data_IF_909971845893
#
_entry.id   IF_909971845893
#
_cell.length_a   1.000
_cell.length_b   1.000
_cell.length_c   1.000
_cell.angle_alpha   90.00
_cell.angle_beta   90.00
_cell.angle_gamma   90.00
#
_symmetry.space_group_name_H-M   'P 1'
#
loop_
_entity.id
_entity.type
_entity.pdbx_description
1 polymer ?
#
# COMPACT_ATOMS: atom_id res chain seq x y z
N UNK A 1 22.94 -16.59 -1.44
CA UNK A 1 22.82 -17.00 0.30
C UNK A 1 21.50 -17.45 0.71
N UNK A 2 21.47 -18.90 0.72
CA UNK A 2 20.49 -19.07 1.59
C UNK A 2 20.44 -18.92 3.37
N UNK A 3 19.64 -17.62 3.70
CA UNK A 3 19.29 -17.68 4.92
C UNK A 3 18.64 -18.21 5.15
N UNK A 4 18.97 -19.05 6.15
CA UNK A 4 17.27 -20.07 6.43
C UNK A 4 17.17 -19.31 7.68
N UNK A 5 15.94 -19.00 7.95
CA UNK A 5 15.35 -18.76 9.42
C UNK A 5 15.96 -19.80 10.09
N UNK A 6 15.83 -18.42 11.19
CA UNK A 6 16.64 -19.55 12.97
C UNK A 6 15.30 -20.30 13.51
N UNK A 7 16.15 -21.59 13.65
CA UNK A 7 15.17 -22.23 14.23
C UNK A 7 13.90 -21.76 15.58
N UNK A 8 14.80 -21.32 16.14
CA UNK A 8 14.35 -20.50 17.52
C UNK A 8 13.18 -19.92 16.96
N UNK A 9 13.36 -18.46 16.18
CA UNK A 9 12.28 -17.95 15.69
C UNK A 9 11.24 -18.58 14.77
N UNK A 10 11.80 -19.39 14.36
CA UNK A 10 10.20 -20.27 13.65
C UNK A 10 9.59 -20.92 14.89
N UNK A 11 10.18 -21.83 15.32
CA UNK A 11 9.55 -22.48 17.03
C UNK A 11 8.65 -21.09 17.62
N UNK A 12 9.48 -19.90 17.84
CA UNK A 12 8.11 -19.33 18.34
C UNK A 12 7.27 -18.50 17.70
N UNK A 13 7.35 -17.77 16.42
CA UNK A 13 5.87 -18.07 15.59
C UNK A 13 5.22 -19.13 15.24
N UNK A 14 5.73 -20.04 15.23
CA UNK A 14 4.79 -21.21 15.19
C UNK A 14 3.79 -21.57 16.51
N UNK A 15 4.67 -21.69 17.61
CA UNK A 15 3.83 -21.83 19.07
C UNK A 15 3.01 -20.20 18.91
N UNK A 16 3.40 -18.87 18.70
CA UNK A 16 2.50 -18.06 19.37
C UNK A 16 1.61 -17.63 18.44
N UNK A 17 1.64 -17.37 16.99
CA UNK A 17 0.94 -16.90 15.89
C UNK A 17 0.52 -18.20 14.94
N UNK A 18 0.71 -19.17 14.98
CA UNK A 18 0.29 -20.68 14.40
C UNK A 18 -0.10 -20.59 12.93
N UNK A 19 -1.39 -20.67 12.65
CA UNK A 19 -2.14 -19.98 11.06
C UNK A 19 -1.92 -18.86 10.16
N UNK A 20 -1.74 -18.09 11.38
CA UNK A 20 -1.08 -16.68 10.73
C UNK A 20 0.81 -16.59 10.18
N UNK A 21 1.28 -17.84 10.31
CA UNK A 21 2.70 -17.99 9.82
C UNK A 21 2.68 -18.60 8.38
N UNK A 22 3.00 -18.19 7.35
CA UNK A 22 3.21 -19.14 5.85
C UNK A 22 4.84 -19.31 5.98
N UNK A 23 5.25 -19.74 5.33
CA UNK A 23 6.76 -20.08 4.98
C UNK A 23 6.66 -20.69 3.38
N UNK A 24 7.92 -20.06 2.63
CA UNK A 24 7.99 -19.90 1.20
C UNK A 24 6.87 -19.28 0.40
N UNK A 25 6.48 -18.39 0.68
CA UNK A 25 5.26 -18.37 0.22
C UNK A 25 6.15 -17.31 -1.35
N UNK A 26 5.20 -17.52 -2.66
CA UNK A 26 5.58 -16.87 -3.87
C UNK A 26 4.95 -15.67 -3.64
N UNK A 27 6.03 -14.56 -3.64
CA UNK A 27 5.76 -13.03 -3.99
C UNK A 27 5.00 -12.56 -4.93
N UNK A 28 5.17 -13.47 -5.97
CA UNK A 28 4.07 -13.14 -7.53
C UNK A 28 3.04 -13.39 -7.28
N UNK A 29 2.22 -14.02 -6.15
CA UNK A 29 1.09 -14.12 -5.79
C UNK A 29 0.47 -13.20 -4.70
N UNK A 30 1.42 -12.25 -3.99
CA UNK A 30 0.98 -11.09 -3.29
C UNK A 30 1.07 -10.47 -4.05
N UNK A 31 1.90 -10.03 -5.19
CA UNK A 31 2.12 -9.14 -5.71
C UNK A 31 1.38 -8.40 -6.60
N UNK A 32 0.84 -7.14 -6.80
CA UNK A 32 -0.07 -6.89 -8.07
C UNK A 32 0.80 -6.77 -9.24
N UNK A 33 2.48 -6.60 -9.55
CA UNK A 33 2.80 -7.11 -10.48
C UNK A 33 3.00 -8.44 -10.70
N UNK A 34 2.49 -9.26 -9.93
CA UNK A 34 2.84 -11.08 -10.14
C UNK A 34 4.37 -11.23 -10.42
N UNK A 35 5.14 -10.52 -9.91
CA UNK A 35 6.53 -10.43 -10.39
C UNK A 35 6.99 -10.98 -8.63
N UNK A 36 8.09 -11.75 -8.62
CA UNK A 36 8.97 -12.24 -7.50
C UNK A 36 9.13 -13.55 -7.08
N UNK A 37 10.31 -13.66 -6.48
CA UNK A 37 10.43 -15.48 -5.74
C UNK A 37 9.79 -15.57 -4.70
N UNK A 38 10.63 -16.59 -3.56
CA UNK A 38 10.10 -16.97 -2.48
C UNK A 38 10.40 -15.65 -1.19
N UNK A 39 9.36 -15.74 -0.66
CA UNK A 39 9.91 -15.30 0.74
C UNK A 39 9.92 -16.18 2.02
N UNK A 40 11.25 -15.77 2.72
CA UNK A 40 11.20 -16.79 3.75
C UNK A 40 9.72 -17.27 4.51
N UNK A 41 9.11 -15.85 4.83
CA UNK A 41 8.09 -16.15 5.91
C UNK A 41 7.03 -15.41 5.55
N UNK A 42 5.98 -15.07 5.77
CA UNK A 42 5.22 -14.34 5.74
C UNK A 42 4.05 -14.48 7.12
N UNK A 43 4.02 -13.49 7.74
CA UNK A 43 3.08 -13.56 8.86
C UNK A 43 1.84 -12.42 8.78
N UNK A 44 0.63 -13.01 8.75
CA UNK A 44 -0.47 -12.70 8.52
C UNK A 44 -1.28 -12.06 9.69
N UNK A 45 -0.98 -11.17 10.43
CA UNK A 45 -2.21 -10.99 12.11
C UNK A 45 -3.50 -11.04 11.85
N UNK A 46 -4.38 -11.54 12.86
CA UNK A 46 -5.39 -11.25 12.47
C UNK A 46 -6.03 -10.55 13.29
N UNK A 47 -5.03 -9.59 14.09
CA UNK A 47 -5.72 -8.44 15.24
C UNK A 47 -4.76 -7.96 15.62
N UNK A 48 -5.29 -6.39 15.90
CA UNK A 48 -4.01 -5.75 16.29
C UNK A 48 -2.96 -6.45 17.93
N UNK A 49 -3.22 -7.39 18.67
CA UNK A 49 -2.79 -8.30 19.51
C UNK A 49 -1.74 -8.99 18.87
N UNK A 50 -2.02 -9.94 17.54
CA UNK A 50 -1.23 -10.80 16.87
C UNK A 50 -0.28 -10.08 16.24
N UNK A 51 -0.54 -8.58 16.06
CA UNK A 51 0.36 -7.53 15.09
C UNK A 51 1.13 -7.20 16.30
N UNK A 52 0.92 -7.15 17.66
CA UNK A 52 1.84 -6.59 18.51
C UNK A 52 3.19 -7.16 18.69
N UNK A 53 2.51 -8.64 19.13
CA UNK A 53 3.20 -10.17 19.24
C UNK A 53 4.22 -10.25 18.25
N UNK A 54 3.70 -10.47 16.85
CA UNK A 54 4.54 -10.47 15.61
C UNK A 54 5.91 -9.73 15.97
N UNK A 55 5.63 -7.88 15.99
CA UNK A 55 6.71 -7.10 15.88
C UNK A 55 7.61 -7.61 17.06
N UNK A 56 7.18 -8.11 18.05
CA UNK A 56 7.69 -7.99 19.10
C UNK A 56 8.97 -9.70 19.47
N UNK A 57 8.43 -10.76 18.62
CA UNK A 57 9.00 -11.57 18.51
C UNK A 57 10.05 -11.48 17.35
N UNK A 58 9.94 -11.11 16.22
CA UNK A 58 10.43 -10.40 15.18
C UNK A 58 11.43 -9.34 15.65
N UNK A 59 11.14 -8.50 16.24
CA UNK A 59 12.32 -7.88 17.05
C UNK A 59 13.64 -7.87 17.94
N UNK A 60 13.33 -9.26 18.53
CA UNK A 60 14.56 -10.46 19.15
C UNK A 60 15.70 -10.61 17.75
N UNK A 61 15.11 -10.58 16.37
CA UNK A 61 16.19 -11.10 15.53
C UNK A 61 16.47 -9.89 14.22
N UNK A 62 17.08 -8.76 14.88
CA UNK A 62 17.27 -7.37 14.40
C UNK A 62 18.20 -7.73 13.21
N UNK A 63 18.95 -8.75 13.10
CA UNK A 63 19.87 -8.93 12.23
C UNK A 63 19.13 -9.91 10.57
N UNK A 64 17.58 -10.20 10.85
CA UNK A 64 16.74 -10.82 9.90
C UNK A 64 16.21 -9.28 9.00
N UNK A 65 15.93 -9.11 8.19
CA UNK A 65 15.06 -7.86 7.56
C UNK A 65 13.72 -8.39 7.17
N UNK A 66 12.95 -7.09 7.96
CA UNK A 66 11.33 -7.43 8.17
C UNK A 66 11.07 -6.06 7.33
N UNK A 67 9.78 -6.16 6.86
CA UNK A 67 9.46 -5.43 6.13
C UNK A 67 7.59 -5.43 5.71
N UNK A 68 7.09 -4.57 6.58
CA UNK A 68 5.35 -4.42 6.80
C UNK A 68 5.10 -4.27 5.08
N UNK A 69 3.86 -5.17 4.94
CA UNK A 69 3.28 -5.25 3.21
C UNK A 69 1.85 -5.31 3.96
N UNK A 70 0.81 -4.32 2.38
CA UNK A 70 -0.22 -4.29 2.42
C UNK A 70 -0.40 -5.45 1.23
N UNK A 71 -1.11 -5.18 0.04
CA UNK A 71 -1.84 -6.35 -1.02
C UNK A 71 -0.58 -6.00 -2.10
N UNK A 72 0.78 -5.17 -1.56
CA UNK A 72 1.97 -4.97 -2.66
C UNK A 72 1.67 -4.11 -3.95
N UNK A 73 0.78 -2.95 -3.77
CA UNK A 73 0.40 -2.75 -5.07
C UNK A 73 1.03 -1.51 -5.31
N UNK A 74 2.38 -0.98 -4.70
CA UNK A 74 3.10 -0.05 -5.03
C UNK A 74 4.87 -1.01 -4.48
N UNK A 75 4.60 -1.94 -4.67
CA UNK A 75 5.91 -2.98 -4.55
C UNK A 75 6.71 -3.78 -5.79
N UNK A 76 7.89 -3.68 -6.09
CA UNK A 76 8.41 -4.76 -6.88
C UNK A 76 9.73 -5.63 -5.77
N UNK A 77 8.72 -6.72 -6.34
CA UNK A 77 10.01 -7.62 -5.56
C UNK A 77 10.83 -8.47 -5.89
N UNK A 78 12.28 -8.65 -5.95
CA UNK A 78 13.05 -9.23 -6.72
C UNK A 78 12.58 -10.90 -6.90
N UNK A 79 13.41 -11.34 -8.64
CA UNK A 79 13.07 -12.60 -8.51
C UNK A 79 13.41 -13.40 -7.53
N UNK A 80 14.89 -13.58 -7.21
CA UNK A 80 15.72 -14.02 -6.31
C UNK A 80 14.84 -14.46 -4.63
N UNK A 81 13.89 -13.56 -4.51
CA UNK A 81 12.78 -13.71 -3.44
C UNK A 81 13.31 -12.60 -2.22
N UNK A 82 12.27 -12.83 -0.90
CA UNK A 82 12.69 -12.01 0.03
C UNK A 82 13.86 -13.14 1.35
N UNK A 83 14.57 -12.80 1.86
CA UNK A 83 14.72 -13.20 2.45
C UNK A 83 14.89 -12.45 4.21
N UNK A 84 14.06 -12.86 4.52
CA UNK A 84 13.05 -12.32 5.88
C UNK A 84 11.87 -12.07 6.11
N UNK A 85 11.64 -11.52 7.07
CA UNK A 85 10.02 -11.45 7.34
C UNK A 85 9.03 -10.61 6.92
N UNK A 86 8.46 -10.97 6.05
CA UNK A 86 7.14 -10.07 5.96
C UNK A 86 6.19 -10.24 6.82
N UNK A 87 5.84 -9.36 7.02
CA UNK A 87 4.48 -8.83 8.13
C UNK A 87 3.09 -7.97 6.92
N UNK A 88 2.18 -8.97 6.74
CA UNK A 88 1.28 -8.72 5.96
C UNK A 88 -0.09 -8.06 6.60
N UNK A 89 -0.18 -6.72 6.86
CA UNK A 89 -1.40 -6.18 6.90
C UNK A 89 -2.73 -6.31 6.15
N UNK A 90 -3.45 -7.41 6.03
CA UNK A 90 -4.89 -7.60 5.50
C UNK A 90 -6.03 -7.45 6.06
N UNK A 91 -7.11 -8.76 5.91
CA UNK A 91 -8.12 -9.12 6.14
C UNK A 91 -8.10 -9.22 7.97
N UNK A 92 -7.31 -9.78 8.72
CA UNK A 92 -7.20 -9.91 9.79
C UNK A 92 -7.52 -8.09 10.81
N UNK A 93 -7.10 -7.12 10.24
CA UNK A 93 -6.88 -5.97 10.38
C UNK A 93 -7.62 -4.69 9.89
N UNK A 94 -9.18 -5.29 9.81
CA UNK A 94 -10.37 -4.45 8.84
C UNK A 94 -11.38 -4.40 9.68
N UNK A 95 -11.16 -3.69 10.72
CA UNK A 95 -11.79 -3.17 11.73
C UNK A 95 -12.29 -1.32 11.21
N UNK A 96 -13.85 -1.10 10.75
CA UNK A 96 -14.64 -0.47 10.40
C UNK A 96 -15.21 0.50 11.09
N UNK A 97 -15.34 1.76 12.00
CA UNK A 97 -16.04 2.03 12.59
C UNK A 97 -16.82 3.50 12.46
N UNK A 98 -17.84 4.12 12.49
CA UNK A 98 -18.16 5.38 12.12
C UNK A 98 -19.06 5.92 13.31
N UNK A 99 -18.31 7.11 13.69
CA UNK A 99 -19.03 8.20 14.51
C UNK A 99 -19.12 9.32 14.07
N UNK A 100 -20.32 9.46 13.36
CA UNK A 100 -21.14 10.89 12.77
C UNK A 100 -19.84 10.92 12.09
N UNK A 101 -19.20 11.80 11.61
CA UNK A 101 -18.39 12.42 10.34
C UNK A 101 -16.86 11.89 10.68
N UNK A 102 -16.36 11.06 11.96
CA UNK A 102 -14.98 10.93 12.05
C UNK A 102 -15.46 9.27 11.50
N UNK A 103 -13.84 8.30 11.24
CA UNK A 103 -14.07 7.03 10.57
C UNK A 103 -12.87 6.64 10.86
N UNK A 104 -12.76 5.24 12.29
CA UNK A 104 -11.60 4.86 12.23
C UNK A 104 -11.74 3.43 11.32
N UNK A 105 -10.72 3.78 11.19
CA UNK A 105 -10.01 2.12 10.31
C UNK A 105 -9.20 1.62 10.58
N UNK A 106 -8.58 0.50 10.83
CA UNK A 106 -7.30 -0.59 10.76
C UNK A 106 -6.75 -0.46 9.46
N UNK A 107 -5.46 -0.61 9.56
CA UNK A 107 -4.45 -0.65 8.28
C UNK A 107 -4.72 -1.90 7.12
N UNK A 108 -5.64 -2.79 7.81
CA UNK A 108 -5.83 -3.77 6.80
C UNK A 108 -6.72 -3.20 5.83
N UNK A 109 -7.64 -2.23 6.09
CA UNK A 109 -8.90 -2.01 5.42
C UNK A 109 -8.69 -1.97 3.99
N UNK A 110 -9.38 -2.54 2.95
CA UNK A 110 -9.46 -1.57 1.49
C UNK A 110 -9.76 -0.64 1.31
N UNK A 111 -8.75 -0.12 0.22
CA UNK A 111 -8.70 2.03 0.10
C UNK A 111 -10.35 1.75 -0.29
N UNK A 112 -10.80 1.24 -1.50
CA UNK A 112 -12.02 1.57 -2.11
C UNK A 112 -13.54 0.84 -1.26
N UNK A 113 -12.90 0.18 -0.42
CA UNK A 113 -13.92 -0.01 0.32
C UNK A 113 -14.34 0.67 1.44
N UNK A 114 -13.34 1.68 1.86
CA UNK A 114 -13.42 2.72 2.70
C UNK A 114 -14.31 3.61 2.12
N UNK A 115 -13.83 3.94 0.64
CA UNK A 115 -14.54 5.18 -0.52
C UNK A 115 -15.85 4.51 -0.45
N UNK A 116 -16.07 3.45 -0.81
CA UNK A 116 -17.52 3.21 -0.81
C UNK A 116 -18.58 3.18 0.40
N UNK A 117 -17.88 2.51 1.88
CA UNK A 117 -18.86 3.16 3.09
C UNK A 117 -19.13 4.15 3.51
N UNK A 118 -17.90 5.24 2.93
CA UNK A 118 -18.12 7.05 3.35
C UNK A 118 -19.02 7.27 2.65
N UNK A 119 -18.98 6.71 1.33
CA UNK A 119 -20.23 6.85 0.03
C UNK A 119 -21.62 6.99 0.59
N UNK A 120 -21.60 5.49 1.15
CA UNK A 120 -23.18 4.75 1.71
C UNK A 120 -23.80 5.76 2.66
N UNK A 121 -22.67 6.83 3.40
CA UNK A 121 -23.20 7.43 4.54
C UNK A 121 -23.34 8.98 4.04
N UNK A 122 -22.86 9.45 2.90
CA UNK A 122 -22.89 10.77 2.96
C UNK A 122 -21.54 11.66 3.23
N UNK A 123 -20.40 10.72 3.52
CA UNK A 123 -19.42 11.44 3.98
C UNK A 123 -18.24 11.74 3.08
N UNK A 124 -18.33 12.40 2.46
CA UNK A 124 -17.16 13.15 1.70
C UNK A 124 -15.82 13.82 2.06
N UNK A 125 -15.30 14.23 1.33
CA UNK A 125 -13.53 14.12 1.17
C UNK A 125 -12.66 13.02 0.64
N UNK A 126 -12.82 11.65 0.87
CA UNK A 126 -11.99 11.48 0.42
C UNK A 126 -12.44 10.31 -0.91
N UNK A 127 -12.97 10.44 -1.74
CA UNK A 127 -13.38 10.58 -2.98
C UNK A 127 -12.17 9.92 -3.89
N UNK A 128 -11.32 10.73 -4.01
CA UNK A 128 -9.88 10.73 -4.79
C UNK A 128 -9.37 9.50 -4.61
N UNK A 129 -9.67 8.55 -3.46
CA UNK A 129 -8.65 7.55 -2.98
C UNK A 129 -9.53 6.28 -3.89
N UNK A 130 -11.26 6.13 -4.24
CA UNK A 130 -11.82 5.27 -4.86
C UNK A 130 -11.21 4.23 -5.59
N UNK A 131 -10.32 4.57 -6.25
CA UNK A 131 -9.71 3.57 -7.51
C UNK A 131 -8.32 3.23 -7.00
N UNK A 132 -8.02 3.76 -6.28
CA UNK A 132 -6.29 3.20 -6.15
C UNK A 132 -6.86 1.77 -4.85
N UNK A 133 -5.98 0.42 -5.26
CA UNK A 133 -6.23 -1.04 -4.78
C UNK A 133 -4.88 -0.56 -3.69
N UNK A 134 -5.08 -1.24 -2.74
CA UNK A 134 -4.25 -1.30 -1.95
C UNK A 134 -4.82 -1.33 -0.21
N UNK A 135 -4.17 -1.20 0.62
CA UNK A 135 -4.73 -1.19 2.20
C UNK A 135 -4.60 0.50 2.42
N UNK A 136 -4.95 1.03 3.91
CA UNK A 136 -5.36 2.06 4.55
C UNK A 136 -3.75 2.45 5.02
N UNK A 137 -2.96 1.03 5.58
CA UNK A 137 -1.81 1.60 6.35
C UNK A 137 -0.90 1.92 5.17
N UNK A 138 -0.68 1.24 3.97
CA UNK A 138 -0.29 1.45 2.86
C UNK A 138 -0.69 2.81 2.38
N UNK A 139 -1.50 3.20 1.90
CA UNK A 139 -1.67 4.54 1.57
C UNK A 139 -1.58 5.54 2.22
N UNK A 140 -1.47 5.29 3.89
CA UNK A 140 -0.88 6.51 4.78
C UNK A 140 0.11 6.67 5.22
N UNK A 141 1.08 5.67 4.96
CA UNK A 141 2.20 5.34 5.01
C UNK A 141 3.01 6.40 3.62
N UNK A 142 2.16 6.52 2.26
CA UNK A 142 2.71 7.08 1.18
C UNK A 142 1.95 8.59 1.15
N UNK A 143 1.15 8.87 1.85
CA UNK A 143 0.78 9.85 1.95
C UNK A 143 0.08 9.73 0.30
N UNK A 144 -0.62 8.39 0.00
CA UNK A 144 -1.80 8.28 -0.93
C UNK A 144 -2.82 9.20 -1.81
N UNK A 145 -2.77 9.29 -2.89
CA UNK A 145 -4.23 9.82 -3.53
C UNK A 145 -4.25 9.44 -4.49
N UNK A 146 -5.01 10.72 -5.18
CA UNK A 146 -5.16 11.40 -6.47
C UNK A 146 -5.59 12.47 -6.61
N UNK A 147 -5.60 13.05 -7.66
CA UNK A 147 -5.82 14.50 -8.44
C UNK A 147 -5.34 15.92 -7.46
N UNK A 148 -4.13 15.29 -7.02
CA UNK A 148 -3.81 16.29 -6.21
C UNK A 148 -3.17 16.02 -4.52
N UNK A 149 -4.41 15.38 -4.03
CA UNK A 149 -4.47 15.28 -2.89
C UNK A 149 -4.20 13.98 -2.42
N UNK A 150 -4.14 14.10 -0.58
CA UNK A 150 -3.33 12.97 0.07
C UNK A 150 -4.28 12.31 0.92
N UNK A 151 -4.14 11.82 1.38
CA UNK A 151 -5.01 11.14 2.42
C UNK A 151 -5.16 11.50 3.63
N UNK A 152 -3.57 12.34 4.09
CA UNK A 152 -3.28 12.78 5.28
C UNK A 152 -3.80 14.11 5.80
N UNK A 153 -4.41 15.17 4.44
CA UNK A 153 -5.31 15.80 4.68
C UNK A 153 -6.40 15.98 5.11
N UNK A 154 -7.06 14.44 5.34
CA UNK A 154 -8.24 13.94 6.06
C UNK A 154 -8.43 13.15 7.46
N UNK A 155 -6.88 13.18 7.75
CA UNK A 155 -6.36 12.18 9.14
C UNK A 155 -6.32 13.30 10.33
N UNK A 156 -6.87 12.58 11.50
CA UNK A 156 -6.96 13.18 12.89
C UNK A 156 -6.13 13.04 13.56
N UNK A 157 -5.94 11.53 13.35
CA UNK A 157 -5.22 10.70 14.05
C UNK A 157 -4.35 9.25 13.73
N UNK A 158 -2.96 9.03 13.90
CA UNK A 158 -2.65 7.94 13.35
C UNK A 158 -2.34 6.72 14.79
N UNK A 159 -2.84 5.78 14.68
CA UNK A 159 -2.74 4.64 15.85
C UNK A 159 -1.32 3.83 15.59
N UNK A 160 0.09 3.85 15.98
CA UNK A 160 1.06 3.02 14.96
C UNK A 160 1.55 2.12 16.35
N UNK A 161 2.12 1.59 15.91
CA UNK A 161 3.05 0.16 16.84
C UNK A 161 4.93 0.45 16.62
N UNK A 162 5.13 0.13 17.58
CA UNK A 162 6.39 0.58 17.82
C UNK A 162 7.03 -0.83 17.63
N UNK A 163 8.69 -1.15 17.14
CA UNK A 163 9.48 -2.49 17.01
C UNK A 163 9.15 -3.51 18.32
N UNK A 164 8.97 -2.75 19.36
CA UNK A 164 8.75 -3.58 20.75
C UNK A 164 7.29 -3.51 21.11
N UNK A 165 6.40 -3.87 20.32
CA UNK A 165 4.90 -3.66 20.19
C UNK A 165 3.86 -2.80 20.95
N UNK A 166 4.86 -2.10 21.41
CA UNK A 166 3.79 -0.63 21.74
C UNK A 166 2.65 0.08 21.36
N UNK A 167 1.77 -0.03 21.09
CA UNK A 167 0.73 1.32 20.64
C UNK A 167 1.07 2.86 21.08
N UNK A 168 1.23 3.50 20.30
CA UNK A 168 1.06 4.69 20.35
C UNK A 168 0.41 5.81 19.03
N UNK A 169 -0.51 6.40 19.77
CA UNK A 169 -1.37 7.60 18.75
C UNK A 169 -0.46 8.82 18.41
N UNK A 170 -0.37 9.38 17.68
CA UNK A 170 0.15 10.52 16.90
C UNK A 170 -1.31 11.60 16.19
N UNK A 171 -1.05 12.63 16.75
CA UNK A 171 -2.18 13.14 16.57
C UNK A 171 -1.73 14.27 15.26
N UNK A 172 -2.57 14.71 14.34
CA UNK A 172 -2.36 15.25 12.88
C UNK A 172 -2.03 16.38 13.11
N UNK A 173 -1.83 17.10 14.26
CA UNK A 173 -0.71 18.05 15.05
C UNK A 173 0.92 18.03 14.42
N UNK A 174 1.06 16.76 15.02
CA UNK A 174 2.69 16.55 14.93
C UNK A 174 2.31 15.53 13.27
N UNK A 175 1.76 15.42 12.26
CA UNK A 175 1.87 14.95 10.87
C UNK A 175 2.24 16.02 10.01
N UNK A 176 3.70 16.08 9.76
CA UNK A 176 3.75 17.00 8.67
C UNK A 176 4.49 16.18 7.48
N UNK A 177 3.46 16.45 6.44
CA UNK A 177 3.39 16.03 5.27
C UNK A 177 3.23 16.85 4.13
N UNK A 178 4.04 15.96 2.52
CA UNK A 178 3.95 16.28 0.91
C UNK A 178 3.42 15.70 0.62
N UNK A 179 3.43 15.79 -1.03
CA UNK A 179 3.13 14.97 -1.70
C UNK A 179 3.78 13.75 -1.82
N UNK A 180 3.64 12.59 -1.86
CA UNK A 180 3.97 11.52 -1.43
C UNK A 180 4.80 11.24 -0.59
N UNK A 181 4.93 12.05 0.87
CA UNK A 181 6.05 11.79 1.81
C UNK A 181 4.95 12.14 3.15
N UNK A 182 4.97 11.03 3.89
CA UNK A 182 4.61 11.02 5.24
C UNK A 182 5.90 11.22 6.56
N UNK A 183 5.56 11.12 7.37
CA UNK A 183 6.32 10.70 8.98
C UNK A 183 6.85 9.54 9.37
N UNK A 184 6.23 8.65 8.79
CA UNK A 184 6.25 7.31 8.84
C UNK A 184 7.47 6.47 8.56
N UNK A 185 7.38 7.33 7.27
CA UNK A 185 8.54 6.81 6.16
C UNK A 185 10.29 6.40 6.70
N UNK A 186 10.80 5.25 6.87
CA UNK A 186 11.99 5.74 7.33
C UNK A 186 12.14 5.37 8.66
N UNK A 187 11.07 5.25 9.60
CA UNK A 187 10.56 5.13 11.46
C UNK A 187 10.75 3.48 11.41
N UNK A 188 10.93 3.14 12.78
CA UNK A 188 10.64 1.79 13.14
C UNK A 188 9.08 1.82 13.13
N UNK A 189 8.38 2.31 13.02
CA UNK A 189 6.63 2.30 13.43
C UNK A 189 5.99 1.66 12.04
N UNK A 190 4.66 0.91 12.65
CA UNK A 190 4.10 -0.12 11.93
C UNK A 190 2.07 0.92 12.36
N UNK A 191 1.82 1.24 10.88
CA UNK A 191 0.61 1.78 11.01
C UNK A 191 -0.71 0.51 11.35
N UNK A 192 -1.14 0.41 12.45
CA UNK A 192 -1.91 -0.28 12.91
C UNK A 192 -3.86 0.86 12.48
N UNK A 193 -3.71 2.06 13.03
CA UNK A 193 -5.15 1.97 12.50
C UNK A 193 -4.89 3.84 12.30
N UNK A 194 -6.11 4.27 11.70
CA UNK A 194 -6.06 5.52 11.38
C UNK A 194 -7.42 6.26 11.81
N UNK A 195 -7.39 7.59 12.32
CA UNK A 195 -8.84 8.10 12.83
C UNK A 195 -8.72 9.34 11.25
N UNK A 196 -9.94 9.39 10.83
CA UNK A 196 -10.03 10.19 9.54
C UNK A 196 -11.60 11.25 9.77
N UNK A 197 -11.35 12.33 9.34
CA UNK A 197 -12.38 13.65 9.17
C UNK A 197 -13.22 13.58 8.01
N UNK A 198 -14.11 13.70 8.28
CA UNK A 198 -14.86 13.84 6.92
C UNK A 198 -15.97 14.64 6.58
N UNK A 199 -16.31 15.13 5.48
CA UNK A 199 -17.17 16.29 5.70
C UNK A 199 -18.27 15.67 5.30
N UNK A 200 -19.73 16.33 5.85
CA UNK A 200 -21.31 15.49 5.53
C UNK A 200 -21.38 16.35 4.28
N UNK A 201 -22.13 15.29 3.31
CA UNK A 201 -22.92 15.58 2.31
C UNK A 201 -23.81 14.68 1.53
N UNK A 202 -24.41 15.03 0.40
CA UNK A 202 -25.40 14.08 -0.27
C UNK A 202 -24.34 12.55 -0.67
N UNK A 203 -25.47 12.02 -0.64
CA UNK A 203 -24.77 9.89 -1.27
C UNK A 203 -24.85 10.50 -2.99
N UNK A 204 -25.82 11.65 -3.41
CA UNK A 204 -25.74 11.68 -5.13
C UNK A 204 -24.57 12.46 -5.30
N UNK A 205 -23.69 13.72 -4.40
CA UNK A 205 -22.83 14.47 -4.68
C UNK A 205 -21.58 13.65 -4.48
N UNK A 206 -21.84 12.73 -4.27
CA UNK A 206 -20.25 11.81 -3.45
C UNK A 206 -20.27 10.80 -4.85
N UNK A 207 -21.20 10.20 -4.67
CA UNK A 207 -21.09 9.39 -5.88
C UNK A 207 -21.22 9.67 -7.40
N UNK A 208 -21.42 10.96 -7.20
CA UNK A 208 -21.29 11.49 -8.97
C UNK A 208 -19.83 11.60 -8.90
N UNK A 209 -19.07 11.91 -7.85
CA UNK A 209 -17.64 12.52 -7.88
C UNK A 209 -16.61 11.32 -7.94
N UNK A 210 -16.66 10.21 -7.49
CA UNK A 210 -16.80 9.40 -7.30
C UNK A 210 -16.49 8.65 -8.72
N UNK A 211 -17.70 8.37 -9.16
CA UNK A 211 -17.68 7.84 -10.95
C UNK A 211 -16.86 8.87 -11.97
N UNK A 212 -17.22 9.89 -11.84
CA UNK A 212 -15.89 10.86 -12.83
C UNK A 212 -14.97 10.46 -12.38
N UNK A 213 -13.90 10.26 -11.51
CA UNK A 213 -12.98 9.46 -11.03
C UNK A 213 -12.61 7.88 -11.30
N UNK A 214 -13.45 7.75 -11.05
CA UNK A 214 -13.61 5.93 -11.91
C UNK A 214 -13.51 6.03 -12.94
N UNK A 215 -14.43 6.88 -13.81
CA UNK A 215 -14.63 6.92 -15.29
C UNK A 215 -13.53 7.31 -15.55
N UNK A 216 -12.93 8.69 -15.32
CA UNK A 216 -11.50 8.96 -15.84
C UNK A 216 -10.57 7.89 -15.53
N UNK A 217 -10.08 7.03 -14.65
CA UNK A 217 -9.61 5.55 -14.58
C UNK A 217 -9.28 5.13 -15.74
N UNK A 218 -10.25 4.40 -15.73
CA UNK A 218 -10.86 3.61 -16.61
C UNK A 218 -10.24 3.89 -18.55
N UNK A 219 -10.33 5.37 -18.44
CA UNK A 219 -9.79 5.54 -19.98
C UNK A 219 -8.64 5.60 -19.89
N UNK A 220 -7.62 5.93 -18.76
CA UNK A 220 -6.42 6.36 -18.88
C UNK A 220 -5.16 5.28 -18.26
N UNK A 221 -5.54 4.20 -17.31
CA UNK A 221 -4.94 3.35 -16.79
C UNK A 221 -4.76 2.02 -17.40
N UNK A 222 -3.73 0.99 -17.16
CA UNK A 222 -3.47 -0.43 -17.54
C UNK A 222 -4.07 -1.34 -16.57
N UNK A 223 -5.88 -1.23 -16.20
CA UNK A 223 -6.22 -1.78 -15.10
C UNK A 223 -6.39 -3.28 -16.16
N UNK A 224 -6.44 -3.80 -16.99
CA UNK A 224 -6.48 -5.86 -17.54
C UNK A 224 -5.03 -6.54 -17.35
N UNK A 225 -3.96 -5.52 -16.98
CA UNK A 225 -2.50 -6.08 -17.00
C UNK A 225 -1.98 -6.34 -15.31
N UNK A 226 -1.23 -6.99 -14.71
CA UNK A 226 -0.55 -6.63 -13.75
C UNK A 226 0.59 -5.31 -13.87
N UNK A 227 0.07 -4.74 -12.72
CA UNK A 227 1.15 -3.61 -12.34
C UNK A 227 1.19 -3.20 -10.95
N UNK A 228 1.49 -2.42 -10.80
CA UNK A 228 1.93 -1.95 -9.21
C UNK A 228 1.32 -0.04 -9.46
N UNK A 229 0.71 0.83 -10.47
CA UNK A 229 0.69 2.27 -10.72
C UNK A 229 1.69 2.80 -11.49
N UNK A 230 1.72 4.24 -11.01
CA UNK A 230 3.06 4.59 -11.47
C UNK A 230 3.95 5.16 -10.72
N UNK A 231 5.06 4.18 -12.10
CA UNK A 231 6.75 4.13 -11.99
C UNK A 231 7.36 5.46 -11.23
N UNK A 232 7.23 6.30 -12.20
CA UNK A 232 7.97 7.55 -11.38
C UNK A 232 7.22 8.78 -11.19
N UNK A 233 7.84 9.24 -9.88
CA UNK A 233 6.85 10.49 -9.03
C UNK A 233 7.18 11.42 -9.95
N UNK A 234 6.11 12.29 -9.50
CA UNK A 234 5.62 13.43 -10.49
C UNK A 234 6.18 14.90 -9.56
N UNK A 235 6.89 15.59 -10.55
CA UNK A 235 7.31 16.73 -9.69
C UNK A 235 7.08 18.15 -10.59
N UNK A 236 5.89 19.06 -9.89
CA UNK A 236 5.37 19.77 -10.15
C UNK A 236 6.51 20.94 -10.88
N UNK A 237 7.37 20.91 -10.42
CA UNK A 237 8.53 22.08 -10.53
C UNK A 237 9.00 21.89 -12.10
N UNK A 238 9.04 20.16 -12.49
CA UNK A 238 9.49 19.97 -13.93
C UNK A 238 8.42 20.08 -15.26
N UNK A 239 6.57 20.59 -14.66
CA UNK A 239 5.89 20.45 -15.55
C UNK A 239 6.41 21.15 -16.80
N UNK A 240 6.66 22.62 -16.44
CA UNK A 240 7.05 23.35 -17.44
C UNK A 240 7.75 23.03 -18.62
N UNK A 241 8.48 22.24 -18.09
CA UNK A 241 10.06 22.24 -18.88
C UNK A 241 10.19 20.66 -20.21
N UNK A 242 9.61 19.70 -18.62
CA UNK A 242 9.34 18.50 -19.27
C UNK A 242 8.15 17.85 -19.54
N UNK A 243 6.94 18.42 -18.50
CA UNK A 243 5.88 18.07 -18.54
C UNK A 243 5.79 16.76 -17.32
N UNK A 244 4.55 16.23 -16.90
CA UNK A 244 4.52 14.97 -15.98
C UNK A 244 5.35 13.79 -16.64
N UNK A 245 5.62 12.75 -15.81
CA UNK A 245 6.69 11.75 -16.10
C UNK A 245 6.15 10.68 -17.30
N UNK A 246 4.34 10.44 -17.66
CA UNK A 246 4.26 9.57 -18.42
C UNK A 246 3.99 10.59 -19.79
N UNK A 247 4.05 11.87 -19.42
CA UNK A 247 4.19 12.64 -21.19
C UNK A 247 5.35 12.58 -21.55
N UNK A 248 6.54 12.71 -20.41
CA UNK A 248 7.63 13.28 -20.83
C UNK A 248 8.60 11.58 -21.71
N UNK A 249 7.65 10.53 -20.96
CA UNK A 249 8.49 9.11 -21.39
C UNK A 249 7.67 8.96 -22.88
N UNK A 250 6.54 9.43 -22.85
CA UNK A 250 5.68 8.81 -24.41
C UNK A 250 6.31 9.96 -25.44
N UNK A 251 6.98 11.35 -25.40
CA UNK A 251 7.76 12.66 -25.94
C UNK A 251 9.03 11.79 -26.92
N UNK A 252 9.78 10.92 -25.55
CA UNK A 252 10.40 10.07 -26.15
C UNK A 252 10.65 8.61 -26.98
N UNK A 253 9.57 8.74 -27.21
CA UNK A 253 9.06 7.11 -27.99
C UNK A 253 9.22 6.01 -26.91
N UNK A 254 9.15 6.05 -25.99
CA UNK A 254 9.02 4.69 -25.35
C UNK A 254 8.17 4.21 -24.68
N UNK A 255 6.72 4.96 -24.68
CA UNK A 255 5.71 4.32 -25.00
C UNK A 255 5.56 3.15 -25.70
N UNK A 256 5.14 1.84 -25.23
CA UNK A 256 5.05 0.69 -25.94
C UNK A 256 6.22 -0.39 -25.48
N UNK A 257 7.34 0.30 -25.49
CA UNK A 257 9.09 -0.03 -25.33
C UNK A 257 8.89 -1.78 -24.67
N UNK A 258 9.14 -2.60 -25.10
CA UNK A 258 9.19 -4.30 -24.35
C UNK A 258 10.64 -4.09 -23.31
N UNK A 259 11.04 -4.78 -22.50
CA UNK A 259 12.04 -5.91 -21.91
C UNK A 259 11.75 -7.11 -21.62
N UNK A 260 11.97 -8.51 -22.05
CA UNK A 260 11.60 -9.30 -21.32
C UNK A 260 9.74 -9.76 -22.05
N UNK A 261 9.36 -9.69 -21.12
CA UNK A 261 7.43 -9.89 -20.86
C UNK A 261 7.21 -8.27 -20.04
N UNK A 262 8.41 -7.73 -19.59
CA UNK A 262 7.54 -6.46 -19.34
C UNK A 262 7.26 -5.26 -20.68
N UNK A 263 6.30 -4.41 -20.25
CA UNK A 263 6.40 -3.32 -21.17
C UNK A 263 5.40 -1.69 -20.66
N UNK A 264 6.25 -0.78 -21.16
CA UNK A 264 6.05 0.62 -21.14
C UNK A 264 4.16 0.35 -21.40
N UNK A 265 3.47 0.65 -20.77
CA UNK A 265 2.15 0.91 -21.10
C UNK A 265 1.95 1.59 -22.41
N UNK A 266 0.66 1.18 -23.71
CA UNK A 266 0.49 1.61 -24.46
C UNK A 266 -0.46 2.70 -23.94
N UNK A 267 -1.50 2.95 -22.63
CA UNK A 267 -2.43 3.63 -22.18
C UNK A 267 -2.07 4.45 -22.02
N UNK A 268 -0.46 4.46 -20.77
CA UNK A 268 -0.47 5.42 -20.05
C UNK A 268 1.23 5.03 -19.77
N UNK A 269 2.13 5.72 -19.94
CA UNK A 269 3.69 5.79 -20.24
C UNK A 269 4.44 5.92 -18.99
N UNK A 270 3.88 6.19 -17.52
CA UNK A 270 4.36 5.99 -16.34
C UNK A 270 3.72 4.73 -16.02
N UNK A 271 3.20 3.76 -16.86
CA UNK A 271 3.08 2.51 -16.14
C UNK A 271 4.09 1.31 -16.56
N UNK A 272 4.75 0.53 -15.88
CA UNK A 272 5.12 -1.08 -16.53
C UNK A 272 4.04 -1.82 -16.20
N UNK A 273 3.94 -2.54 -17.36
CA UNK A 273 2.49 -3.81 -17.27
C UNK A 273 3.66 -4.96 -17.28
N UNK A 274 3.51 -5.95 -16.85
CA UNK A 274 3.58 -7.58 -16.95
C UNK A 274 2.27 -7.97 -18.05
N UNK A 275 3.22 -8.24 -18.86
CA UNK A 275 2.47 -9.34 -20.20
C UNK A 275 2.44 -10.81 -19.90
N UNK A 276 2.96 -10.94 -19.00
CA UNK A 276 2.67 -12.60 -18.45
C UNK A 276 4.54 -13.35 -18.05
N UNK A 277 4.65 -13.41 -16.82
CA UNK A 277 6.31 -14.26 -17.06
C UNK A 277 6.85 -13.76 -16.73
N UNK A 278 6.87 -11.85 -16.32
CA UNK A 278 7.96 -10.77 -16.48
C UNK A 278 8.67 -11.25 -15.45
N UNK A 279 10.11 -10.87 -15.15
CA UNK A 279 10.89 -11.00 -14.27
C UNK A 279 10.93 -9.66 -13.64
N UNK A 280 11.42 -9.29 -12.74
CA UNK A 280 12.49 -8.33 -12.02
C UNK A 280 13.39 -7.13 -12.74
N UNK A 281 13.57 -7.75 -13.57
CA UNK A 281 14.76 -7.42 -14.20
C UNK A 281 14.38 -6.96 -15.21
N UNK A 282 13.03 -7.40 -15.69
CA UNK A 282 12.80 -6.59 -17.36
C UNK A 282 11.99 -5.60 -16.76
N UNK A 283 11.81 -5.01 -15.40
CA UNK A 283 11.00 -3.79 -15.19
C UNK A 283 12.17 -2.60 -14.34
#
# INVERSE_FOLDING_TARGET
MNLTLPIELKAKLDKELGNEVEYLVPLSDLSYWKIGGLAQCVVSPNSLKSLQKALKITSEFSELPRLIIGDCSNLLFDDEGYNGILIKLGNGLNELRFENDEVYCEAGVWVPELAFHCFRRGLAGIEHICGIPGRIGGLVFMNGGSQRRGILENVVSVDVITEKGEMKNIEASNIEHSYRVSPFQGKPLVIAAVRLKLERSTRAIVRKRMHEILASRRKKFPRKLPNCGSVFLSNPKMYDVIGPPGFAIEKVGLKGKRRGNAQISELHANFIVNLGGAKSVDV
#
